data_IF_232870192693
#
_entry.id   IF_232870192693
#
_cell.length_a   1.000
_cell.length_b   1.000
_cell.length_c   1.000
_cell.angle_alpha   90.00
_cell.angle_beta   90.00
_cell.angle_gamma   90.00
#
_symmetry.space_group_name_H-M   'P 1'
#
loop_
_entity.id
_entity.type
_entity.pdbx_description
1 polymer ?
#
# COMPACT_ATOMS: atom_id res chain seq x y z
N UNK A 1 25.76 -14.13 8.39
CA UNK A 1 25.62 -13.74 9.62
C UNK A 1 24.52 -15.32 9.21
N UNK A 2 24.71 -16.12 10.11
CA UNK A 2 23.29 -16.89 10.94
C UNK A 2 22.03 -16.18 11.53
N UNK A 3 21.07 -16.31 10.64
CA UNK A 3 19.86 -15.65 11.33
C UNK A 3 19.48 -17.21 11.70
N UNK A 4 19.20 -17.13 13.16
CA UNK A 4 18.04 -18.39 13.62
C UNK A 4 16.93 -17.73 13.81
N UNK A 5 15.46 -17.88 13.08
CA UNK A 5 14.79 -17.02 13.38
C UNK A 5 14.21 -18.25 14.27
N UNK A 6 13.31 -17.74 15.91
CA UNK A 6 12.75 -18.15 16.86
C UNK A 6 11.29 -18.03 16.55
N UNK A 7 9.79 -18.91 16.67
CA UNK A 7 9.00 -18.41 16.81
C UNK A 7 8.26 -17.17 18.26
N UNK A 8 8.03 -16.42 17.92
CA UNK A 8 7.54 -15.71 19.68
C UNK A 8 6.28 -16.41 19.91
N UNK A 9 6.46 -17.11 21.58
CA UNK A 9 5.54 -17.90 21.88
C UNK A 9 3.95 -17.31 22.51
N UNK A 10 4.06 -15.79 22.96
CA UNK A 10 3.30 -15.05 22.90
C UNK A 10 2.23 -15.47 24.57
N UNK A 11 3.22 -15.40 25.20
CA UNK A 11 2.36 -15.91 26.29
C UNK A 11 2.55 -14.85 27.78
N UNK A 12 3.14 -13.41 27.21
CA UNK A 12 3.80 -12.61 27.89
C UNK A 12 2.30 -11.41 28.15
N UNK A 13 2.04 -11.10 29.45
CA UNK A 13 1.00 -10.37 29.73
C UNK A 13 1.01 -8.78 28.96
N UNK A 14 2.23 -8.42 28.90
CA UNK A 14 2.28 -7.09 27.93
C UNK A 14 2.03 -7.37 26.00
N UNK A 15 1.99 -9.25 25.60
CA UNK A 15 1.51 -9.28 24.45
C UNK A 15 0.22 -9.49 24.68
N UNK A 16 -0.37 -9.86 25.78
CA UNK A 16 -2.50 -9.60 25.44
C UNK A 16 -2.54 -8.53 25.36
N UNK A 17 -1.85 -7.38 26.31
CA UNK A 17 -2.16 -6.31 26.05
C UNK A 17 -1.94 -5.50 24.35
N UNK A 18 -1.22 -5.82 24.01
CA UNK A 18 -0.88 -5.27 22.70
C UNK A 18 -2.41 -5.67 21.79
N UNK A 19 -2.63 -6.90 22.17
CA UNK A 19 -3.44 -7.51 21.00
C UNK A 19 -5.04 -7.56 21.45
N UNK A 20 -5.44 -6.99 22.72
CA UNK A 20 -6.11 -5.87 23.30
C UNK A 20 -6.47 -4.79 22.83
N UNK A 21 -5.96 -3.83 22.74
CA UNK A 21 -5.52 -2.42 22.09
C UNK A 21 -5.71 -2.57 20.90
N UNK A 22 -4.96 -3.52 19.90
CA UNK A 22 -5.35 -3.74 17.96
C UNK A 22 -6.71 -4.42 18.18
N UNK A 23 -7.01 -5.17 18.62
CA UNK A 23 -8.69 -5.96 18.61
C UNK A 23 -9.77 -4.34 18.64
N UNK A 24 -9.29 -4.04 20.10
CA UNK A 24 -10.30 -2.47 20.26
C UNK A 24 -10.14 -1.81 19.30
N UNK A 25 -9.16 -1.31 18.64
CA UNK A 25 -8.97 -0.33 17.01
C UNK A 25 -9.55 -1.13 16.32
N UNK A 26 -9.40 -1.94 16.10
CA UNK A 26 -10.16 -2.96 15.16
C UNK A 26 -11.59 -2.79 15.14
N UNK A 27 -12.16 -2.65 15.88
CA UNK A 27 -13.41 -2.61 16.53
C UNK A 27 -14.15 -1.26 16.27
N UNK A 28 -12.97 0.17 16.76
CA UNK A 28 -13.37 0.95 16.63
C UNK A 28 -13.77 1.39 15.39
N UNK A 29 -12.79 1.03 13.82
CA UNK A 29 -12.54 1.21 12.60
C UNK A 29 -13.95 0.24 11.94
N UNK A 30 -14.28 -0.68 12.19
CA UNK A 30 -15.62 -1.45 12.33
C UNK A 30 -16.95 -0.63 12.11
N UNK A 31 -16.82 -0.15 13.75
CA UNK A 31 -17.92 1.07 14.13
C UNK A 31 -17.87 2.46 13.28
N UNK A 32 -16.57 2.71 12.88
CA UNK A 32 -16.51 3.79 12.69
C UNK A 32 -17.39 3.62 10.73
N UNK A 33 -16.67 2.46 10.35
CA UNK A 33 -16.89 2.19 8.96
C UNK A 33 -18.83 2.27 9.09
N UNK A 34 -18.78 1.26 9.69
CA UNK A 34 -20.56 0.96 9.70
C UNK A 34 -21.36 2.86 9.74
N UNK A 35 -21.14 3.45 10.45
CA UNK A 35 -21.77 4.61 11.14
C UNK A 35 -21.30 5.35 9.72
N UNK A 36 -20.25 5.77 8.54
CA UNK A 36 -19.98 5.89 7.41
C UNK A 36 -20.63 5.67 6.22
N UNK A 37 -21.21 4.57 6.55
CA UNK A 37 -21.76 3.48 5.33
C UNK A 37 -23.11 4.19 5.37
N UNK A 38 -23.71 4.11 6.64
CA UNK A 38 -25.22 4.29 6.65
C UNK A 38 -25.25 6.66 6.55
N UNK A 39 -24.27 6.85 7.34
CA UNK A 39 -24.64 8.13 6.75
C UNK A 39 -24.09 8.86 5.80
N UNK A 40 -22.90 8.14 5.20
CA UNK A 40 -22.18 8.54 3.74
C UNK A 40 -21.24 9.36 4.32
N UNK A 41 -21.29 10.18 3.18
CA UNK A 41 -19.70 10.96 3.09
C UNK A 41 -19.74 12.30 3.96
N UNK A 42 -20.81 12.51 4.42
CA UNK A 42 -20.90 13.69 5.36
C UNK A 42 -19.85 13.46 6.43
N UNK A 43 -19.51 12.82 7.25
CA UNK A 43 -18.92 12.06 8.13
C UNK A 43 -17.31 12.20 8.38
N UNK A 44 -17.20 12.47 7.16
CA UNK A 44 -15.66 12.22 6.43
C UNK A 44 -14.99 13.81 6.74
N UNK A 45 -15.93 14.88 6.78
CA UNK A 45 -15.74 16.42 6.51
C UNK A 45 -15.50 17.18 5.36
N UNK A 46 -16.12 16.27 3.49
CA UNK A 46 -16.17 16.24 2.63
C UNK A 46 -16.65 17.61 2.02
N UNK A 47 -16.17 18.25 1.20
CA UNK A 47 -17.41 18.86 0.35
C UNK A 47 -17.13 19.10 -1.02
N UNK A 48 -17.73 19.80 -1.60
CA UNK A 48 -17.80 20.19 -2.83
C UNK A 48 -16.18 20.91 -3.17
N UNK A 49 -16.03 22.05 -2.55
CA UNK A 49 -14.54 22.41 -2.51
C UNK A 49 -13.50 21.33 -2.60
N UNK A 50 -13.73 20.20 -1.16
CA UNK A 50 -12.25 19.10 -0.91
C UNK A 50 -13.28 18.36 -0.71
N UNK A 51 -13.20 17.47 -2.02
CA UNK A 51 -14.07 16.14 -2.15
C UNK A 51 -13.48 15.12 -1.62
N UNK A 52 -11.92 15.09 -1.50
CA UNK A 52 -11.40 13.81 -0.97
C UNK A 52 -10.56 13.94 0.78
N UNK A 53 -11.68 13.17 1.79
CA UNK A 53 -11.30 13.32 2.84
C UNK A 53 -10.10 12.52 3.78
N UNK A 54 -9.88 12.22 4.81
CA UNK A 54 -9.27 11.20 5.52
C UNK A 54 -8.71 9.89 4.85
N UNK A 55 -9.81 9.24 3.93
CA UNK A 55 -9.43 7.96 3.73
C UNK A 55 -8.88 7.68 2.43
N UNK A 56 -8.90 9.12 1.56
CA UNK A 56 -7.94 9.06 0.38
C UNK A 56 -6.22 9.60 1.00
N UNK A 57 -6.44 10.84 1.40
CA UNK A 57 -5.06 11.09 2.24
C UNK A 57 -4.52 9.75 3.33
N UNK A 58 -5.15 8.52 3.83
CA UNK A 58 -4.20 7.80 4.73
C UNK A 58 -4.03 6.66 3.05
N UNK A 59 -4.61 6.51 2.36
CA UNK A 59 -4.78 5.16 1.29
C UNK A 59 -3.05 5.46 0.74
N UNK A 60 -3.03 6.93 0.01
CA UNK A 60 -1.67 7.15 -0.69
C UNK A 60 -0.56 7.17 0.15
N UNK A 61 -0.73 8.10 1.91
CA UNK A 61 0.35 7.48 2.54
C UNK A 61 0.72 6.35 2.70
N UNK A 62 -0.68 5.39 3.00
CA UNK A 62 -0.15 3.82 2.75
C UNK A 62 0.51 3.02 1.66
N UNK A 63 0.09 3.76 0.04
CA UNK A 63 0.89 3.47 -0.73
C UNK A 63 1.84 3.84 -0.69
N UNK A 64 2.43 4.87 -0.78
CA UNK A 64 3.79 5.68 0.09
C UNK A 64 4.94 4.64 0.53
N UNK A 65 4.49 4.44 1.62
CA UNK A 65 5.40 3.54 3.09
C UNK A 65 5.47 2.07 2.16
N UNK A 66 4.17 2.09 1.31
CA UNK A 66 4.33 0.48 0.93
C UNK A 66 5.46 0.13 0.12
N UNK A 67 5.44 1.07 -1.19
CA UNK A 67 6.78 0.52 -2.21
C UNK A 67 8.30 0.66 -1.76
N UNK A 68 8.17 1.98 -1.20
CA UNK A 68 8.93 2.40 -0.23
C UNK A 68 10.05 1.27 0.37
N UNK A 69 9.05 0.46 1.43
CA UNK A 69 9.60 -0.60 1.86
C UNK A 69 9.83 -2.01 1.11
N UNK A 70 9.06 -2.15 -0.33
CA UNK A 70 9.83 -3.16 -1.18
C UNK A 70 10.90 -2.91 -1.80
N UNK A 71 11.22 -1.45 -1.94
CA UNK A 71 12.30 -1.04 -2.68
C UNK A 71 13.43 -1.33 -1.87
N UNK A 72 13.06 -1.00 -0.24
CA UNK A 72 14.62 -1.74 0.72
C UNK A 72 14.89 -3.02 0.33
N UNK A 73 13.43 -4.09 0.13
CA UNK A 73 13.93 -5.18 0.26
C UNK A 73 14.98 -5.69 -1.22
N UNK A 74 14.18 -4.61 -2.27
CA UNK A 74 14.83 -5.49 -3.51
C UNK A 74 16.76 -4.90 -3.18
N UNK A 75 16.96 -3.82 -1.74
CA UNK A 75 18.58 -3.98 -2.14
C UNK A 75 19.44 -5.43 -1.67
N UNK A 76 18.50 -6.52 -0.47
CA UNK A 76 19.35 -7.60 -0.89
C UNK A 76 18.81 -8.76 -1.74
N UNK A 77 17.52 -9.09 -2.50
CA UNK A 77 16.63 -9.68 -3.29
C UNK A 77 17.53 -9.50 -4.80
N UNK A 78 17.37 -8.19 -5.47
CA UNK A 78 17.79 -7.85 -6.74
C UNK A 78 19.07 -7.29 -6.92
N UNK A 79 19.28 -6.78 -5.87
CA UNK A 79 20.96 -6.03 -5.74
C UNK A 79 21.89 -7.12 -5.30
N UNK A 80 21.45 -7.55 -4.52
CA UNK A 80 22.64 -8.98 -3.87
C UNK A 80 23.34 -8.28 -2.57
N UNK A 81 23.05 -7.07 -2.01
CA UNK A 81 23.72 -6.58 -0.73
C UNK A 81 22.83 -7.33 0.37
N UNK A 82 24.00 -8.27 0.87
CA UNK A 82 23.36 -10.10 1.94
C UNK A 82 23.45 -8.47 3.33
N UNK A 83 24.01 -7.52 2.92
CA UNK A 83 23.77 -6.72 4.50
C UNK A 83 22.79 -6.62 4.97
N UNK A 84 21.49 -6.10 4.01
CA UNK A 84 20.36 -6.09 4.71
C UNK A 84 18.90 -7.06 4.49
N UNK A 85 20.00 -8.40 4.41
CA UNK A 85 19.36 -9.40 4.53
C UNK A 85 18.23 -9.62 5.64
N UNK A 86 18.48 -9.56 7.29
CA UNK A 86 17.84 -9.55 7.84
C UNK A 86 16.37 -8.55 7.71
N UNK A 87 16.86 -7.53 7.20
CA UNK A 87 15.68 -6.53 6.86
C UNK A 87 14.44 -6.51 5.90
N UNK A 88 15.29 -6.83 4.92
CA UNK A 88 14.66 -7.21 3.15
C UNK A 88 13.12 -8.08 3.62
N UNK A 89 13.44 -9.42 4.32
CA UNK A 89 12.25 -9.97 4.35
C UNK A 89 11.20 -9.49 5.29
N UNK A 90 11.13 -8.94 6.39
CA UNK A 90 10.25 -8.01 7.10
C UNK A 90 9.74 -6.49 6.42
N UNK A 91 10.94 -6.02 5.11
CA UNK A 91 9.87 -5.29 4.41
C UNK A 91 9.15 -5.58 3.39
N UNK A 92 9.23 -6.34 2.53
CA UNK A 92 8.40 -6.97 1.87
C UNK A 92 6.69 -7.40 2.73
N UNK A 93 6.92 -7.87 3.97
CA UNK A 93 5.72 -8.17 4.80
C UNK A 93 4.93 -7.36 4.96
N UNK A 94 5.88 -5.93 5.55
CA UNK A 94 5.41 -4.51 5.61
C UNK A 94 4.60 -4.17 4.27
N UNK A 95 5.53 -3.77 3.13
CA UNK A 95 4.82 -3.67 2.17
C UNK A 95 3.43 -4.07 1.79
N UNK A 96 3.09 -5.77 1.88
CA UNK A 96 2.26 -6.39 2.31
C UNK A 96 1.06 -5.90 2.73
N UNK A 97 1.43 -5.74 4.01
CA UNK A 97 0.33 -5.23 4.94
C UNK A 97 -0.02 -3.73 4.70
N UNK A 98 0.64 -2.74 4.36
CA UNK A 98 0.42 -1.05 4.21
C UNK A 98 -0.50 -1.15 3.24
N UNK A 99 -0.07 -1.68 1.72
CA UNK A 99 -1.01 -1.73 0.48
C UNK A 99 -2.53 -2.24 0.97
N UNK A 100 -2.23 -3.34 1.59
CA UNK A 100 -3.96 -3.94 2.00
C UNK A 100 -4.83 -2.79 2.99
N UNK A 101 -4.17 -2.18 3.57
CA UNK A 101 -4.43 -0.97 4.47
C UNK A 101 -5.13 0.28 3.66
N UNK A 102 -3.70 0.26 2.27
CA UNK A 102 -4.38 1.44 1.12
C UNK A 102 -5.67 0.58 1.00
N UNK A 103 -5.58 -0.38 0.01
CA UNK A 103 -7.14 -1.06 -0.56
C UNK A 103 -8.14 -1.09 0.53
N UNK A 104 -7.94 -1.10 1.64
CA UNK A 104 -9.15 -1.55 2.70
C UNK A 104 -10.19 0.44 2.27
N UNK A 105 -8.75 1.30 2.76
CA UNK A 105 -8.95 2.69 2.98
C UNK A 105 -9.46 2.97 1.52
N UNK A 106 -9.16 3.08 0.48
CA UNK A 106 -9.81 3.10 -1.00
C UNK A 106 -11.07 2.62 -0.44
N UNK A 107 -11.43 1.13 -0.63
CA UNK A 107 -12.82 0.53 -0.44
C UNK A 107 -13.82 1.45 0.51
N UNK A 108 -13.61 2.34 1.92
CA UNK A 108 -14.04 2.80 2.69
C UNK A 108 -14.58 3.88 2.07
N UNK A 109 -13.53 4.74 0.76
CA UNK A 109 -14.16 5.88 0.38
C UNK A 109 -14.89 5.39 -0.64
N UNK A 110 -15.29 4.25 -1.25
CA UNK A 110 -16.35 4.31 -2.15
C UNK A 110 -17.91 4.29 -1.44
N UNK A 111 -18.37 5.06 -2.00
CA UNK A 111 -19.96 5.65 -1.49
C UNK A 111 -20.85 3.87 -1.85
N UNK A 112 -20.41 3.25 -2.69
CA UNK A 112 -21.10 2.07 -2.64
C UNK A 112 -20.29 0.64 -3.01
N UNK A 113 -19.66 0.32 -1.35
CA UNK A 113 -18.59 -0.42 -1.55
C UNK A 113 -18.94 -2.09 -1.88
N UNK A 114 -20.44 -2.52 -1.94
CA UNK A 114 -20.90 -3.46 -2.68
C UNK A 114 -20.68 -3.17 -4.39
N UNK A 115 -20.43 -2.27 -4.61
CA UNK A 115 -20.64 -2.34 -6.29
C UNK A 115 -18.90 -2.46 -6.21
N UNK A 116 -18.01 -2.78 -5.61
CA UNK A 116 -16.79 -2.74 -5.33
C UNK A 116 -16.11 -3.46 -7.10
N UNK A 117 -16.45 -4.86 -6.96
CA UNK A 117 -16.18 -5.94 -7.99
C UNK A 117 -16.26 -5.09 -9.60
N UNK A 118 -17.04 -4.34 -9.70
CA UNK A 118 -17.29 -3.67 -11.04
C UNK A 118 -15.83 -2.72 -11.62
N UNK A 119 -14.93 -2.39 -10.37
CA UNK A 119 -13.44 -2.08 -10.36
C UNK A 119 -13.10 -3.03 -11.46
N UNK A 120 -13.39 -4.05 -11.15
CA UNK A 120 -12.14 -5.67 -11.65
C UNK A 120 -12.60 -5.83 -13.31
N UNK A 121 -14.07 -5.71 -13.83
CA UNK A 121 -14.50 -5.68 -15.16
C UNK A 121 -13.86 -4.28 -16.16
N UNK A 122 -12.86 -5.27 -16.75
CA UNK A 122 -11.61 -3.61 -17.31
C UNK A 122 -12.53 -4.44 -18.65
N UNK A 123 -12.32 -2.50 -19.46
CA UNK A 123 -12.42 -2.54 -20.62
C UNK A 123 -14.27 -2.77 -20.45
N UNK A 124 -14.98 -3.15 -20.02
CA UNK A 124 -16.68 -3.38 -19.93
C UNK A 124 -16.90 -2.06 -19.64
N UNK A 125 -16.90 -2.10 -17.73
CA UNK A 125 -17.61 -0.90 -17.26
C UNK A 125 -16.80 -0.12 -16.60
N UNK A 126 -15.79 -0.10 -16.86
CA UNK A 126 -14.39 0.96 -16.37
C UNK A 126 -13.87 1.93 -17.55
N UNK A 127 -13.85 2.94 -17.35
CA UNK A 127 -13.31 3.86 -18.36
C UNK A 127 -11.77 3.82 -17.99
N UNK A 128 -11.01 3.77 -19.04
CA UNK A 128 -9.56 2.97 -18.93
C UNK A 128 -8.79 4.54 -20.15
N UNK A 129 -10.00 5.27 -19.22
CA UNK A 129 -8.71 6.69 -19.85
C UNK A 129 -8.82 7.34 -18.13
N UNK A 130 -9.50 6.90 -17.39
CA UNK A 130 -9.40 7.25 -15.87
C UNK A 130 -8.01 6.61 -15.29
N UNK A 131 -7.65 7.72 -14.80
CA UNK A 131 -6.19 7.16 -13.95
C UNK A 131 -6.67 6.28 -12.41
N UNK A 132 -7.87 6.65 -12.18
CA UNK A 132 -8.50 5.70 -11.02
C UNK A 132 -8.77 4.26 -11.75
N UNK A 133 -9.19 3.97 -13.20
CA UNK A 133 -9.27 2.90 -13.14
C UNK A 133 -8.36 2.43 -13.28
N UNK A 134 -7.01 2.74 -14.09
CA UNK A 134 -5.41 2.16 -14.17
C UNK A 134 -5.31 1.87 -12.92
N UNK A 135 -4.68 3.05 -11.95
CA UNK A 135 -4.33 2.82 -10.81
C UNK A 135 -5.01 1.38 -9.80
N UNK A 136 -6.44 1.15 -10.24
CA UNK A 136 -7.09 -0.38 -9.64
C UNK A 136 -6.15 -1.51 -10.16
N UNK A 137 -5.78 -1.13 -11.09
CA UNK A 137 -4.98 -2.82 -11.93
C UNK A 137 -3.48 -2.57 -10.75
N UNK A 138 -2.94 -1.49 -11.41
CA UNK A 138 -1.65 -1.34 -10.51
C UNK A 138 -1.63 -1.69 -8.91
N UNK A 139 -2.95 -1.28 -8.31
CA UNK A 139 -2.74 -1.86 -7.01
C UNK A 139 -3.22 -2.94 -6.57
N UNK A 140 -4.04 -3.81 -7.29
CA UNK A 140 -4.03 -5.25 -7.34
C UNK A 140 -3.18 -5.87 -8.04
N UNK A 141 -2.78 -5.80 -8.94
CA UNK A 141 -1.34 -6.30 -9.30
C UNK A 141 0.03 -6.21 -8.43
N UNK A 142 0.07 -4.99 -7.66
CA UNK A 142 1.22 -4.53 -7.18
C UNK A 142 1.45 -5.63 -5.74
N UNK A 143 -0.14 -5.89 -5.07
CA UNK A 143 -0.34 -6.87 -3.84
C UNK A 143 -0.31 -7.92 -4.09
N UNK A 144 -0.86 -8.44 -5.06
CA UNK A 144 -0.48 -10.39 -5.93
C UNK A 144 1.02 -10.29 -5.76
N UNK A 145 1.51 -9.65 -7.10
CA UNK A 145 3.05 -9.59 -7.01
C UNK A 145 3.91 -9.80 -5.69
N UNK A 146 3.54 -8.74 -4.80
CA UNK A 146 4.28 -9.22 -3.38
C UNK A 146 4.20 -9.96 -2.56
N UNK A 147 3.01 -10.37 -2.72
CA UNK A 147 2.80 -11.77 -2.08
C UNK A 147 2.91 -12.85 -2.75
N UNK A 148 3.00 -13.16 -4.17
CA UNK A 148 3.99 -13.66 -4.65
C UNK A 148 5.49 -13.92 -4.54
N UNK A 149 5.89 -13.16 -4.44
CA UNK A 149 7.64 -12.16 -4.24
C UNK A 149 7.93 -12.81 -2.81
N UNK A 150 6.80 -12.89 -1.93
CA UNK A 150 7.71 -12.96 -0.39
C UNK A 150 6.95 -14.42 -0.13
N UNK A 151 6.26 -15.05 -0.95
CA UNK A 151 6.05 -16.66 -1.08
C UNK A 151 7.60 -17.17 -1.67
N UNK A 152 7.98 -16.74 -2.86
CA UNK A 152 9.11 -16.98 -3.24
C UNK A 152 10.86 -17.26 -2.67
N UNK A 153 10.18 -15.81 -1.20
CA UNK A 153 11.67 -15.78 -0.40
C UNK A 153 11.37 -17.24 0.59
N UNK A 154 10.13 -17.50 0.88
CA UNK A 154 9.87 -18.57 1.78
C UNK A 154 10.41 -20.03 0.60
N UNK A 155 9.87 -20.37 0.14
CA UNK A 155 10.25 -21.08 -0.50
C UNK A 155 11.49 -21.54 -1.14
N UNK A 156 12.67 -20.66 -0.77
CA UNK A 156 14.25 -20.56 -0.64
C UNK A 156 14.43 -20.66 -2.67
N UNK A 157 13.65 -20.49 -3.35
CA UNK A 157 13.92 -20.00 -4.79
C UNK A 157 14.53 -19.07 -5.73
N UNK A 158 16.28 -18.47 -5.13
CA UNK A 158 16.71 -17.23 -5.17
C UNK A 158 16.61 -16.85 -6.88
N UNK A 159 16.52 -17.94 -8.17
CA UNK A 159 16.40 -17.43 -9.46
C UNK A 159 14.78 -16.67 -9.48
N UNK A 160 14.32 -17.36 -8.87
CA UNK A 160 12.80 -16.58 -9.33
C UNK A 160 12.42 -15.66 -8.08
N UNK A 161 13.39 -15.31 -6.94
CA UNK A 161 12.82 -14.25 -5.99
C UNK A 161 13.63 -13.22 -7.07
N UNK A 162 14.95 -13.49 -7.39
CA UNK A 162 15.47 -12.04 -8.35
C UNK A 162 14.66 -11.81 -9.16
N UNK A 163 13.83 -12.42 -9.81
CA UNK A 163 13.17 -12.21 -11.02
C UNK A 163 11.38 -11.67 -10.27
N UNK A 164 11.35 -11.94 -9.81
CA UNK A 164 9.70 -11.33 -8.78
C UNK A 164 10.38 -10.02 -8.46
N UNK A 165 11.46 -9.86 -7.53
CA UNK A 165 12.00 -8.64 -7.12
C UNK A 165 11.83 -7.26 -8.33
N UNK A 166 12.71 -7.79 -8.72
CA UNK A 166 13.03 -7.25 -10.13
C UNK A 166 11.77 -6.32 -10.83
N UNK A 167 10.64 -7.49 -11.00
CA UNK A 167 9.38 -6.85 -11.23
C UNK A 167 8.60 -6.13 -10.39
N UNK A 168 8.62 -6.86 -9.04
CA UNK A 168 7.82 -5.74 -7.97
C UNK A 168 8.59 -4.42 -7.77
N UNK A 169 9.89 -3.85 -7.63
CA UNK A 169 10.39 -2.96 -8.02
C UNK A 169 9.98 -1.68 -8.92
N UNK A 170 9.30 -2.68 -10.60
CA UNK A 170 9.80 -1.49 -11.36
C UNK A 170 8.28 -1.72 -11.03
N UNK A 171 7.05 -2.56 -10.72
CA UNK A 171 5.40 -2.34 -10.89
C UNK A 171 5.38 -1.46 -9.41
N UNK A 172 5.90 -1.01 -8.29
CA UNK A 172 6.24 -0.36 -7.43
C UNK A 172 6.26 0.88 -7.98
N UNK A 173 6.95 1.40 -8.61
CA UNK A 173 7.18 2.70 -9.25
C UNK A 173 6.15 3.55 -10.02
N UNK A 174 5.46 2.05 -11.06
CA UNK A 174 4.39 2.16 -11.85
C UNK A 174 3.42 2.59 -10.81
N UNK A 175 3.17 2.20 -9.70
CA UNK A 175 1.86 2.70 -9.28
C UNK A 175 2.43 3.56 -8.40
N UNK A 176 3.25 4.38 -8.29
CA UNK A 176 3.31 5.18 -7.44
C UNK A 176 3.61 6.41 -8.24
N UNK A 177 3.96 6.43 -9.52
CA UNK A 177 3.85 7.44 -10.36
C UNK A 177 1.76 7.67 -11.05
N UNK A 178 1.30 6.03 -11.48
CA UNK A 178 0.23 6.16 -11.21
C UNK A 178 -0.88 6.82 -10.08
N UNK A 179 -0.02 7.06 -9.08
CA UNK A 179 -0.87 7.68 -7.54
C UNK A 179 -0.66 8.99 -8.21
N UNK A 180 0.42 9.58 -8.40
CA UNK A 180 0.71 10.91 -8.52
C UNK A 180 0.23 11.25 -10.02
N UNK A 181 -0.17 11.08 -11.24
CA UNK A 181 -0.27 11.01 -12.06
C UNK A 181 -2.38 11.31 -11.97
N UNK A 182 -2.66 10.62 -11.07
CA UNK A 182 -4.16 10.97 -10.26
C UNK A 182 -4.56 12.36 -10.29
N UNK A 183 -3.44 12.92 -9.54
CA UNK A 183 -3.34 14.86 -9.30
C UNK A 183 -2.91 15.28 -10.15
N UNK A 184 -1.58 14.53 -10.66
CA UNK A 184 -1.45 15.65 -11.90
C UNK A 184 -2.00 15.87 -13.36
N UNK A 185 -2.72 15.15 -13.47
CA UNK A 185 -3.81 15.38 -14.53
C UNK A 185 -5.48 15.88 -14.19
N UNK A 186 -5.21 16.91 -13.16
CA UNK A 186 -6.52 16.93 -12.72
C UNK A 186 -6.54 18.68 -13.39
N UNK A 187 -6.95 18.97 -14.35
CA UNK A 187 -6.79 20.26 -14.89
C UNK A 187 -7.55 21.79 -14.31
N UNK A 188 -8.48 21.02 -13.65
CA UNK A 188 -9.63 21.91 -12.97
C UNK A 188 -8.98 22.32 -11.56
N UNK A 189 -7.95 21.70 -11.15
CA UNK A 189 -7.07 22.21 -9.86
C UNK A 189 -5.40 22.29 -10.01
N UNK A 190 -5.40 23.85 -10.30
CA UNK A 190 -4.12 24.22 -10.56
C UNK A 190 -3.14 23.74 -9.95
N UNK A 191 -3.22 24.17 -8.48
CA UNK A 191 -2.36 23.83 -7.54
C UNK A 191 -2.01 22.34 -7.55
N UNK A 192 -2.66 21.51 -8.17
CA UNK A 192 -2.10 20.02 -8.17
C UNK A 192 -1.51 19.77 -9.53
N UNK A 193 -2.52 19.83 -10.71
CA UNK A 193 -2.12 19.48 -11.80
C UNK A 193 -0.24 20.05 -12.27
N UNK A 194 0.14 19.25 -12.49
CA UNK A 194 1.48 19.19 -13.03
C UNK A 194 2.20 17.77 -13.52
N UNK A 195 3.21 18.32 -14.47
CA UNK A 195 3.49 16.63 -15.27
C UNK A 195 4.45 16.77 -14.24
N UNK A 196 5.37 16.95 -13.20
CA UNK A 196 5.92 16.30 -12.60
C UNK A 196 5.65 15.60 -11.24
N UNK A 197 4.31 15.98 -11.24
CA UNK A 197 3.43 14.88 -9.89
C UNK A 197 4.06 13.76 -9.78
N UNK A 198 4.21 12.21 -10.79
CA UNK A 198 4.66 11.45 -11.16
C UNK A 198 5.48 11.15 -10.42
N UNK A 199 6.61 11.73 -10.70
CA UNK A 199 7.71 11.78 -9.95
C UNK A 199 8.09 12.63 -8.87
N UNK A 200 7.68 13.16 -7.96
CA UNK A 200 7.63 13.86 -6.69
C UNK A 200 6.67 12.34 -6.14
N UNK A 201 6.07 12.00 -5.97
CA UNK A 201 5.55 10.56 -5.53
C UNK A 201 5.94 9.46 -5.77
N UNK A 202 6.67 9.43 -6.36
CA UNK A 202 7.96 8.32 -6.52
C UNK A 202 8.81 8.70 -4.87
N UNK A 203 9.60 9.92 -5.30
CA UNK A 203 10.74 10.12 -4.01
C UNK A 203 9.82 10.64 -2.90
N UNK A 204 8.69 10.75 -2.72
CA UNK A 204 8.48 11.07 -1.29
C UNK A 204 7.79 9.16 -0.95
N UNK A 205 7.60 8.37 -1.27
CA UNK A 205 7.00 7.18 -1.41
C UNK A 205 8.65 6.30 -0.98
N UNK A 206 9.99 6.96 -1.69
CA UNK A 206 11.36 6.45 -1.07
C UNK A 206 11.57 6.59 0.23
N UNK A 207 11.49 7.97 0.44
CA UNK A 207 11.80 9.08 1.63
C UNK A 207 10.99 8.14 2.83
N UNK A 208 9.79 8.09 2.68
CA UNK A 208 8.69 7.66 3.63
C UNK A 208 8.86 6.36 4.09
N UNK A 209 9.16 5.53 3.23
CA UNK A 209 9.07 4.36 3.29
C UNK A 209 10.45 3.88 4.50
N UNK A 210 11.98 4.14 3.73
CA UNK A 210 12.75 4.27 4.07
C UNK A 210 12.94 4.89 6.06
N UNK A 211 12.20 5.44 5.89
CA UNK A 211 11.75 6.44 7.65
C UNK A 211 10.97 5.56 8.54
N UNK A 212 10.10 4.64 7.77
CA UNK A 212 8.94 3.98 8.66
C UNK A 212 10.09 2.68 8.70
N UNK A 213 11.09 2.17 7.93
CA UNK A 213 12.01 1.19 8.50
C UNK A 213 12.74 0.97 9.37
N UNK A 214 13.24 2.64 9.41
CA UNK A 214 14.24 2.74 10.44
C UNK A 214 13.38 3.15 11.96
N UNK A 215 12.36 3.17 12.35
CA UNK A 215 11.39 2.85 12.91
C UNK A 215 11.00 1.62 13.36
N UNK A 216 10.91 0.72 12.79
CA UNK A 216 10.43 -0.60 12.88
C UNK A 216 11.49 -1.40 13.11
N UNK A 217 12.52 -1.15 12.54
CA UNK A 217 13.83 -2.44 12.53
C UNK A 217 15.08 -1.40 13.12
#
# INVERSE_FOLDING_TARGET
MDLSYSPVTGKSRNYYLVVAILVALTLVGLISFAISYVRGHEVFGSNNAVPWGMPIVLAIYLIGLSAGSLILSSLTYVFGREEYKPIARMAVFLAIVLILGALISIAVDLGRPEKFWRLFMFFYLNNMKSMFAINGILYGGYFTISLIYLGSIFANQPRFTRILGTIAVGWAALVHMGTGAIFGFIAARETWTSPIKPIEFLFAALASGLALLIVVV
#
